data_IF_053667428034
#
_entry.id   IF_053667428034
#
_cell.length_a   1.000
_cell.length_b   1.000
_cell.length_c   1.000
_cell.angle_alpha   90.00
_cell.angle_beta   90.00
_cell.angle_gamma   90.00
#
_symmetry.space_group_name_H-M   'P 1'
#
loop_
_entity.id
_entity.type
_entity.pdbx_description
1 polymer ?
#
# COMPACT_ATOMS: atom_id res chain seq x y z
N UNK A 1 -16.86 -9.45 15.58
CA UNK A 1 -15.58 -8.78 14.41
C UNK A 1 -14.41 -9.01 14.97
N UNK A 2 -13.03 -9.82 14.38
CA UNK A 2 -11.89 -10.03 14.32
C UNK A 2 -11.06 -8.50 14.87
N UNK A 3 -10.54 -8.80 16.28
CA UNK A 3 -9.59 -7.52 16.24
C UNK A 3 -8.73 -7.70 15.17
N UNK A 4 -7.88 -8.99 14.37
CA UNK A 4 -7.06 -8.58 13.75
C UNK A 4 -7.26 -8.24 12.19
N UNK A 5 -8.55 -8.23 12.04
CA UNK A 5 -9.11 -7.20 10.58
C UNK A 5 -9.15 -5.90 11.17
N UNK A 6 -9.16 -5.52 12.07
CA UNK A 6 -9.20 -4.07 12.33
C UNK A 6 -8.19 -3.45 12.34
N UNK A 7 -6.96 -4.69 13.18
CA UNK A 7 -5.80 -4.18 13.13
C UNK A 7 -4.86 -3.78 11.72
N UNK A 8 -5.72 -5.29 10.98
CA UNK A 8 -4.99 -4.79 9.35
C UNK A 8 -5.41 -3.61 8.89
N UNK A 9 -6.62 -3.55 9.20
CA UNK A 9 -7.38 -2.12 8.63
C UNK A 9 -6.82 -0.76 8.98
N UNK A 10 -6.54 -0.64 10.44
CA UNK A 10 -5.76 0.50 10.84
C UNK A 10 -4.71 0.52 10.35
N UNK A 11 -3.87 0.09 9.90
CA UNK A 11 -2.45 -0.13 9.58
C UNK A 11 -1.94 0.34 7.88
N UNK A 12 -3.18 -0.57 7.34
CA UNK A 12 -3.26 -0.19 5.56
C UNK A 12 -3.77 1.43 5.67
N UNK A 13 -4.68 1.49 6.40
CA UNK A 13 -5.24 3.30 6.09
C UNK A 13 -4.05 4.26 6.64
N UNK A 14 -3.34 4.06 8.06
CA UNK A 14 -2.19 5.05 8.17
C UNK A 14 -1.79 4.99 6.72
N UNK A 15 -1.58 4.37 6.34
CA UNK A 15 -0.05 3.92 5.11
C UNK A 15 -0.77 4.70 3.92
N UNK A 16 -1.75 4.16 3.71
CA UNK A 16 -2.29 5.33 2.62
C UNK A 16 -2.66 6.49 2.89
N UNK A 17 -2.61 7.08 3.99
CA UNK A 17 -2.72 8.30 4.34
C UNK A 17 -1.34 8.96 4.16
N UNK A 18 -0.46 8.46 4.80
CA UNK A 18 1.41 8.47 4.19
C UNK A 18 1.38 8.71 3.13
N UNK A 19 1.11 8.13 2.05
CA UNK A 19 0.68 7.93 0.34
C UNK A 19 0.35 8.89 -0.08
N UNK A 20 -0.73 9.37 0.66
CA UNK A 20 -1.36 10.48 -0.05
C UNK A 20 -0.63 12.02 0.07
N UNK A 21 0.12 11.94 1.48
CA UNK A 21 0.94 13.17 1.82
C UNK A 21 2.26 13.07 0.96
N UNK A 22 2.70 12.17 0.83
CA UNK A 22 4.08 12.17 -0.09
C UNK A 22 3.69 12.19 -1.40
N UNK A 23 2.38 12.36 -2.11
CA UNK A 23 2.11 12.38 -3.24
C UNK A 23 2.46 10.98 -4.30
N UNK A 24 2.53 9.80 -3.39
CA UNK A 24 2.57 8.17 -4.17
C UNK A 24 1.28 7.74 -4.78
N UNK A 25 1.26 8.03 -6.16
CA UNK A 25 0.33 7.39 -6.70
C UNK A 25 0.63 6.06 -6.94
N UNK A 26 -0.39 5.06 -6.95
CA UNK A 26 -0.34 3.71 -7.93
C UNK A 26 0.93 3.36 -8.45
N UNK A 27 1.08 4.30 -9.40
CA UNK A 27 2.67 4.40 -10.60
C UNK A 27 3.54 4.09 -9.98
N UNK A 28 3.71 5.66 -9.34
CA UNK A 28 4.80 5.19 -7.92
C UNK A 28 5.13 4.19 -7.36
N UNK A 29 4.31 3.72 -6.61
CA UNK A 29 3.70 2.64 -5.67
C UNK A 29 4.34 1.24 -6.46
N UNK A 30 3.96 0.91 -7.82
CA UNK A 30 4.45 -0.12 -8.30
C UNK A 30 5.39 -0.50 -9.26
N UNK A 31 6.72 0.34 -8.99
CA UNK A 31 7.87 1.00 -8.99
C UNK A 31 8.42 0.71 -8.11
N UNK A 32 8.45 1.35 -6.77
CA UNK A 32 8.74 1.36 -5.68
C UNK A 32 9.80 0.54 -5.23
N UNK A 33 11.03 -0.23 -4.60
CA UNK A 33 11.27 -0.92 -3.88
C UNK A 33 11.16 -1.26 -2.78
N UNK A 34 11.65 -2.43 -1.90
CA UNK A 34 11.34 -2.92 -0.63
C UNK A 34 12.09 -2.22 0.01
N UNK A 35 13.63 -1.15 -0.25
CA UNK A 35 13.96 -0.38 0.94
C UNK A 35 12.57 0.49 0.98
N UNK A 36 12.19 1.40 -0.49
CA UNK A 36 11.15 2.65 0.02
C UNK A 36 10.04 2.36 0.77
N UNK A 37 9.27 0.98 0.42
CA UNK A 37 8.60 0.60 1.91
C UNK A 37 8.73 0.72 2.93
N UNK A 38 10.26 0.41 3.55
CA UNK A 38 10.58 0.55 4.56
C UNK A 38 10.80 1.69 5.33
N UNK A 39 11.21 2.62 3.93
CA UNK A 39 10.96 4.44 4.55
C UNK A 39 9.80 4.85 4.80
N UNK A 40 8.86 4.46 4.28
CA UNK A 40 7.46 4.33 4.76
C UNK A 40 6.77 3.80 5.87
N UNK A 41 7.81 3.36 6.58
CA UNK A 41 7.46 2.08 7.85
C UNK A 41 6.58 0.82 7.54
N UNK A 42 6.19 0.66 5.81
CA UNK A 42 5.49 -0.39 5.57
C UNK A 42 6.58 -1.58 5.63
N UNK A 43 7.01 -2.24 6.53
CA UNK A 43 7.11 -3.33 6.70
C UNK A 43 6.64 -5.11 6.25
N UNK A 44 5.27 -4.82 6.34
CA UNK A 44 4.66 -6.23 6.42
C UNK A 44 4.45 -6.91 4.81
N UNK A 45 5.72 -7.62 4.49
CA UNK A 45 6.18 -7.98 2.92
C UNK A 45 4.63 -8.81 2.45
N UNK A 46 3.36 -9.47 3.28
CA UNK A 46 2.30 -9.37 2.76
C UNK A 46 1.41 -8.48 2.13
N UNK A 47 1.16 -7.78 2.58
CA UNK A 47 0.27 -5.95 2.88
C UNK A 47 1.08 -5.61 1.47
N UNK A 48 2.65 -5.27 1.20
CA UNK A 48 3.08 -4.87 0.36
C UNK A 48 2.92 -5.64 -1.08
N UNK A 49 2.60 -6.53 -1.21
CA UNK A 49 2.51 -7.35 -2.16
C UNK A 49 0.93 -7.62 -2.66
N UNK A 50 -0.06 -7.50 -1.63
CA UNK A 50 -1.33 -6.92 -2.15
C UNK A 50 -1.54 -6.10 -2.59
N UNK A 51 -0.50 -5.01 -2.11
CA UNK A 51 -0.99 -3.43 -2.39
C UNK A 51 -0.32 -3.21 -3.76
N UNK A 52 1.01 -4.01 -4.10
CA UNK A 52 0.88 -3.87 -5.78
C UNK A 52 0.30 -4.63 -6.35
N UNK A 53 -0.56 -5.51 -6.44
CA UNK A 53 -1.21 -6.53 -6.80
C UNK A 53 -2.38 -5.31 -7.30
N UNK A 54 -2.97 -4.71 -6.32
CA UNK A 54 -3.92 -3.98 -6.10
C UNK A 54 -3.85 -2.72 -7.63
N UNK A 55 -2.62 -2.25 -7.33
CA UNK A 55 -1.90 -0.92 -8.21
C UNK A 55 -1.97 -1.47 -9.15
N UNK A 56 -1.79 -2.46 -10.00
CA UNK A 56 -1.50 -3.63 -11.49
C UNK A 56 -2.52 -3.97 -11.63
N UNK A 57 -3.61 -4.28 -10.82
CA UNK A 57 -5.56 -4.38 -11.11
C UNK A 57 -6.15 -2.84 -11.68
N UNK A 58 -5.38 -1.67 -11.03
CA UNK A 58 -6.00 -0.59 -10.78
C UNK A 58 -5.68 -0.17 -12.52
N UNK A 59 -4.81 -0.44 -12.69
CA UNK A 59 -4.32 -0.13 -14.34
C UNK A 59 -4.86 -0.65 -15.38
N UNK A 60 -5.28 -1.46 -14.74
CA UNK A 60 -6.27 -2.14 -15.83
C UNK A 60 -7.64 -2.29 -16.05
N UNK A 61 -7.98 -1.37 -15.46
CA UNK A 61 -9.69 -0.49 -15.45
C UNK A 61 -9.26 0.41 -16.53
N UNK A 62 -10.00 0.49 -17.83
CA UNK A 62 -10.02 1.89 -18.50
C UNK A 62 -11.02 2.39 -17.84
N UNK A 63 -10.54 3.99 -17.27
CA UNK A 63 -11.76 4.93 -16.81
C UNK A 63 -11.98 5.93 -18.72
#
# INVERSE_FOLDING_TARGET
MDMDLIHEQIGVEEVIRHFRQEKITPDILSLMSLYDFKCLDVNDKTAIMKLRVECICYRSIPW
#
